data_IF_075523006845
#
_entry.id   IF_075523006845
#
_cell.length_a   1.000
_cell.length_b   1.000
_cell.length_c   1.000
_cell.angle_alpha   90.00
_cell.angle_beta   90.00
_cell.angle_gamma   90.00
#
_symmetry.space_group_name_H-M   'P 1'
#
loop_
_entity.id
_entity.type
_entity.pdbx_description
1 polymer ?
#
# COMPACT_ATOMS: atom_id res chain seq x y z
N UNK A 1 -40.26 36.57 28.72
CA UNK A 1 -40.86 34.95 28.83
C UNK A 1 -39.99 34.17 30.27
N UNK A 2 -41.13 33.44 31.46
CA UNK A 2 -40.83 33.00 32.00
C UNK A 2 -40.12 31.50 32.00
N UNK A 3 -38.94 31.71 32.50
CA UNK A 3 -38.16 30.12 32.65
C UNK A 3 -38.69 29.39 33.93
N UNK A 4 -39.72 29.01 34.31
CA UNK A 4 -40.59 27.82 34.92
C UNK A 4 -40.48 26.66 34.53
N UNK A 5 -39.59 25.73 34.45
CA UNK A 5 -39.80 24.99 33.99
C UNK A 5 -38.72 23.62 34.23
N UNK A 6 -37.87 23.71 35.35
CA UNK A 6 -37.03 22.41 35.89
C UNK A 6 -37.17 22.83 37.29
N UNK A 7 -38.09 23.19 37.84
CA UNK A 7 -38.35 22.89 39.46
C UNK A 7 -39.09 21.09 39.47
N UNK A 8 -38.34 20.10 39.64
CA UNK A 8 -38.73 18.63 39.46
C UNK A 8 -39.68 18.32 40.39
N UNK A 9 -40.59 17.35 40.06
CA UNK A 9 -41.41 17.06 40.92
C UNK A 9 -40.81 16.60 41.94
N UNK A 10 -41.10 16.25 43.38
CA UNK A 10 -40.65 16.25 44.26
C UNK A 10 -41.32 14.62 44.87
N UNK A 11 -40.25 13.45 45.22
CA UNK A 11 -40.94 12.65 44.96
C UNK A 11 -41.30 12.11 46.11
N UNK A 12 -42.22 11.46 46.36
CA UNK A 12 -42.98 11.08 47.33
C UNK A 12 -42.15 10.33 48.29
N UNK A 13 -42.21 10.87 49.89
CA UNK A 13 -41.19 9.64 50.69
C UNK A 13 -42.09 8.89 51.57
N UNK A 14 -41.70 7.53 51.70
CA UNK A 14 -42.66 6.47 52.68
C UNK A 14 -41.25 6.31 53.93
N UNK A 15 -42.08 5.23 54.57
CA UNK A 15 -41.24 5.31 55.73
C UNK A 15 -40.14 4.96 55.15
N UNK A 16 -38.43 5.06 55.81
CA UNK A 16 -37.54 5.02 55.26
C UNK A 16 -36.71 5.81 54.00
N UNK A 17 -37.71 6.10 53.24
CA UNK A 17 -36.97 6.56 52.12
C UNK A 17 -38.14 6.88 50.87
N UNK A 18 -37.76 7.20 49.54
CA UNK A 18 -38.43 7.56 48.26
C UNK A 18 -38.89 6.23 47.95
N UNK A 19 -40.24 5.85 47.46
CA UNK A 19 -40.65 4.76 46.45
C UNK A 19 -39.71 4.57 45.13
N UNK A 20 -39.07 3.33 45.82
CA UNK A 20 -38.17 3.25 44.38
C UNK A 20 -38.89 2.74 43.45
N UNK A 21 -40.23 2.59 43.16
CA UNK A 21 -40.58 2.06 41.92
C UNK A 21 -41.03 3.58 41.28
N UNK A 22 -41.46 4.56 41.43
CA UNK A 22 -41.61 6.29 41.10
C UNK A 22 -40.36 6.36 40.70
N UNK A 23 -38.77 6.42 41.56
CA UNK A 23 -37.68 7.08 40.76
C UNK A 23 -37.32 6.13 40.22
N UNK A 24 -37.08 4.92 39.86
CA UNK A 24 -37.16 3.85 38.84
C UNK A 24 -37.80 4.27 37.39
N UNK A 25 -39.30 4.44 37.58
CA UNK A 25 -40.37 5.60 36.65
C UNK A 25 -39.41 6.89 35.86
N UNK A 26 -39.38 7.40 36.98
CA UNK A 26 -38.71 8.65 36.69
C UNK A 26 -37.38 9.18 35.51
N UNK A 27 -36.31 7.69 36.53
CA UNK A 27 -35.44 7.88 35.99
C UNK A 27 -35.39 7.01 34.28
N UNK A 28 -36.30 5.87 34.01
CA UNK A 28 -36.25 5.35 32.81
C UNK A 28 -36.77 6.95 32.17
N UNK A 29 -37.56 7.78 32.35
CA UNK A 29 -38.05 8.83 31.58
C UNK A 29 -37.02 9.84 31.14
N UNK A 30 -35.91 10.26 32.20
CA UNK A 30 -34.81 10.94 32.05
C UNK A 30 -34.12 10.39 30.91
N UNK A 31 -33.97 8.91 31.14
CA UNK A 31 -32.99 8.70 30.31
C UNK A 31 -33.53 8.35 28.99
N UNK A 32 -34.69 8.22 28.47
CA UNK A 32 -35.52 8.09 27.27
C UNK A 32 -35.80 9.83 27.04
N UNK A 33 -35.95 10.67 27.47
CA UNK A 33 -35.89 12.16 26.68
C UNK A 33 -34.02 12.54 27.16
N UNK A 34 -33.49 11.98 27.71
CA UNK A 34 -31.65 12.30 27.33
C UNK A 34 -31.34 11.53 26.26
N UNK A 35 -31.73 10.23 26.03
CA UNK A 35 -31.08 9.70 24.70
C UNK A 35 -31.81 10.43 23.03
N UNK A 36 -33.35 10.69 23.51
CA UNK A 36 -34.13 11.79 22.40
C UNK A 36 -33.41 12.78 22.47
N UNK A 37 -32.97 13.97 22.87
CA UNK A 37 -32.42 14.99 23.13
C UNK A 37 -30.81 15.05 22.37
N UNK A 38 -30.21 14.03 22.68
CA UNK A 38 -28.89 13.30 21.72
C UNK A 38 -29.12 12.80 20.59
N UNK A 39 -29.61 11.89 19.88
CA UNK A 39 -30.29 11.81 18.96
C UNK A 39 -30.62 13.16 18.26
N UNK A 40 -31.14 13.97 18.89
CA UNK A 40 -31.83 15.41 17.66
C UNK A 40 -30.52 16.35 17.86
N UNK A 41 -29.38 16.63 18.45
CA UNK A 41 -28.44 17.08 18.92
C UNK A 41 -27.09 16.40 17.92
N UNK A 42 -27.31 15.61 17.74
CA UNK A 42 -26.67 14.67 16.01
C UNK A 42 -26.84 15.10 15.08
N UNK A 43 -28.24 14.97 14.88
CA UNK A 43 -29.10 15.28 13.56
C UNK A 43 -28.55 16.78 13.57
N UNK A 44 -28.94 17.67 14.43
CA UNK A 44 -28.24 19.03 13.86
C UNK A 44 -26.66 19.66 13.84
N UNK A 45 -26.35 18.53 14.41
CA UNK A 45 -25.01 19.05 14.34
C UNK A 45 -24.50 18.20 12.40
N UNK A 46 -24.44 17.39 11.96
CA UNK A 46 -24.97 16.78 10.35
C UNK A 46 -25.54 17.65 9.83
N UNK A 47 -26.43 18.09 10.35
CA UNK A 47 -27.36 19.39 9.44
C UNK A 47 -26.29 20.76 9.41
N UNK A 48 -25.49 20.89 10.70
CA UNK A 48 -24.36 22.16 10.59
C UNK A 48 -23.53 21.97 9.59
N UNK A 49 -22.72 20.86 9.82
CA UNK A 49 -21.37 20.28 9.21
C UNK A 49 -21.55 20.06 7.80
N UNK A 50 -22.87 19.89 7.21
CA UNK A 50 -23.08 19.74 5.79
C UNK A 50 -23.47 21.63 5.76
N UNK A 51 -24.04 22.22 6.52
CA UNK A 51 -24.76 23.66 5.61
C UNK A 51 -23.52 24.26 5.73
N UNK A 52 -22.31 24.05 6.53
CA UNK A 52 -20.86 24.79 6.88
C UNK A 52 -19.95 24.55 5.43
N UNK A 53 -19.99 23.36 5.45
CA UNK A 53 -19.58 22.34 3.89
C UNK A 53 -20.21 23.43 2.39
N UNK A 54 -21.46 23.56 2.52
CA UNK A 54 -22.21 23.71 1.29
C UNK A 54 -21.35 25.33 1.23
N UNK A 55 -21.25 26.51 2.57
CA UNK A 55 -20.47 27.56 2.54
C UNK A 55 -19.39 27.69 2.42
N UNK A 56 -18.55 26.99 2.22
CA UNK A 56 -17.19 26.81 1.81
C UNK A 56 -16.99 26.64 0.29
N UNK A 57 -18.12 25.71 -0.31
CA UNK A 57 -17.90 25.24 -1.10
C UNK A 57 -18.56 26.83 -2.01
N UNK A 58 -19.20 27.33 -2.27
CA UNK A 58 -19.69 28.94 -2.64
C UNK A 58 -18.70 29.85 -2.31
N UNK A 59 -18.02 30.14 -0.98
CA UNK A 59 -17.11 30.67 -0.99
C UNK A 59 -16.08 30.69 -2.09
N UNK A 60 -15.77 29.24 -1.96
CA UNK A 60 -14.46 29.02 -3.16
C UNK A 60 -14.98 29.33 -4.53
N UNK A 61 -16.04 28.85 -4.65
CA UNK A 61 -16.80 29.35 -6.43
C UNK A 61 -16.77 30.61 -6.48
N UNK A 62 -17.14 31.83 -5.71
CA UNK A 62 -16.66 32.86 -5.64
C UNK A 62 -15.57 33.53 -5.96
N UNK A 63 -14.82 32.94 -4.86
CA UNK A 63 -13.34 33.25 -5.03
C UNK A 63 -12.95 32.80 -6.50
N UNK A 64 -13.11 32.18 -7.00
CA UNK A 64 -12.51 31.90 -8.83
C UNK A 64 -13.38 32.61 -9.62
N UNK A 65 -14.80 32.80 -8.88
CA UNK A 65 -15.30 33.85 -10.46
C UNK A 65 -15.00 35.37 -10.02
N UNK A 66 -14.42 35.76 -8.99
CA UNK A 66 -13.80 37.07 -8.83
C UNK A 66 -12.21 36.94 -9.21
N UNK A 67 -11.32 35.77 -9.38
CA UNK A 67 -10.00 35.63 -10.00
C UNK A 67 -10.20 35.83 -11.33
N UNK A 68 -11.62 34.99 -12.16
CA UNK A 68 -11.73 35.30 -13.42
C UNK A 68 -12.20 36.65 -13.54
N UNK A 69 -13.17 37.08 -13.12
CA UNK A 69 -13.46 38.43 -12.96
C UNK A 69 -12.12 39.12 -13.24
N UNK A 70 -11.52 39.52 -12.14
CA UNK A 70 -9.84 40.03 -11.92
C UNK A 70 -8.74 39.65 -13.21
N UNK A 71 -9.16 38.78 -13.78
CA UNK A 71 -8.02 38.32 -14.87
C UNK A 71 -8.50 38.81 -16.18
N UNK A 72 -10.46 38.87 -16.34
CA UNK A 72 -10.93 39.50 -17.60
C UNK A 72 -10.67 41.10 -17.34
N UNK A 73 -10.66 41.45 -16.54
CA UNK A 73 -10.22 43.03 -16.20
C UNK A 73 -8.82 43.22 -16.88
N UNK A 74 -7.60 42.47 -15.96
CA UNK A 74 -6.62 42.84 -16.87
C UNK A 74 -6.25 42.41 -18.04
N UNK A 75 -6.70 41.78 -18.39
CA UNK A 75 -7.10 40.92 -20.19
C UNK A 75 -7.13 42.52 -21.09
N UNK A 76 -8.64 43.01 -20.58
CA UNK A 76 -9.13 44.08 -21.05
C UNK A 76 -8.87 45.24 -20.79
N UNK A 77 -7.67 45.75 -19.93
CA UNK A 77 -7.30 46.83 -19.53
C UNK A 77 -6.47 47.84 -20.47
N UNK A 78 -6.68 48.86 -20.73
CA UNK A 78 -6.74 49.52 -22.15
C UNK A 78 -7.22 49.43 -23.37
N UNK A 79 -8.27 48.29 -23.44
CA UNK A 79 -9.45 48.24 -24.34
C UNK A 79 -9.73 49.76 -25.42
N UNK A 80 -9.17 50.03 -26.42
CA UNK A 80 -9.25 51.04 -26.79
C UNK A 80 -9.80 50.41 -28.21
N UNK A 81 -10.73 50.88 -29.43
CA UNK A 81 -11.17 50.28 -30.71
C UNK A 81 -9.93 50.61 -31.08
N UNK A 82 -8.65 51.18 -31.45
CA UNK A 82 -7.51 50.57 -31.56
C UNK A 82 -6.11 49.78 -31.11
N UNK A 83 -6.44 49.41 -30.22
CA UNK A 83 -5.80 48.30 -29.40
C UNK A 83 -6.24 47.01 -29.13
N UNK A 84 -6.87 46.25 -29.85
CA UNK A 84 -7.90 44.99 -30.29
C UNK A 84 -7.01 44.07 -30.24
N UNK A 85 -6.32 44.04 -31.29
CA UNK A 85 -5.31 43.42 -31.41
C UNK A 85 -4.05 42.75 -30.63
N UNK A 86 -3.40 43.71 -29.76
CA UNK A 86 -2.58 43.84 -28.04
C UNK A 86 -3.23 43.14 -26.93
N UNK A 87 -5.13 42.98 -27.17
CA UNK A 87 -5.40 42.23 -25.91
C UNK A 87 -5.53 40.71 -26.61
N UNK A 88 -5.87 40.61 -27.81
CA UNK A 88 -6.04 39.38 -28.37
C UNK A 88 -4.25 38.65 -28.13
N UNK A 89 -3.21 39.45 -28.47
CA UNK A 89 -2.23 38.92 -28.13
C UNK A 89 -1.89 38.18 -26.38
N UNK A 90 -2.40 39.12 -25.67
CA UNK A 90 -2.25 39.41 -24.34
C UNK A 90 -3.15 38.31 -23.77
N UNK A 91 -3.97 38.05 -24.25
CA UNK A 91 -5.47 37.14 -23.94
C UNK A 91 -4.89 35.29 -24.37
N UNK A 92 -3.96 35.22 -25.76
CA UNK A 92 -3.47 34.41 -25.57
C UNK A 92 -1.74 33.78 -25.35
N UNK A 93 -1.52 34.67 -25.04
CA UNK A 93 -0.11 34.56 -24.09
C UNK A 93 -0.44 33.57 -22.75
N UNK A 94 -1.40 34.15 -22.12
CA UNK A 94 -1.70 34.00 -20.56
C UNK A 94 -3.29 32.61 -21.02
N UNK A 95 -3.79 32.87 -21.70
CA UNK A 95 -4.08 31.10 -21.96
C UNK A 95 -2.88 30.15 -22.09
N UNK A 96 -2.16 30.53 -22.96
CA UNK A 96 -0.33 29.67 -23.31
C UNK A 96 0.38 28.89 -21.96
N UNK A 97 0.10 29.80 -21.10
CA UNK A 97 1.21 30.16 -20.14
C UNK A 97 0.18 29.13 -18.98
N UNK A 98 -1.26 29.48 -18.38
CA UNK A 98 -1.87 28.30 -17.77
C UNK A 98 -2.15 27.52 -18.25
N UNK A 99 -2.53 26.66 -19.83
CA UNK A 99 -1.99 25.74 -20.51
C UNK A 99 -0.88 24.95 -19.49
N UNK A 100 0.46 25.56 -20.07
CA UNK A 100 1.68 25.18 -19.80
C UNK A 100 1.84 24.44 -18.55
N UNK A 101 1.23 25.10 -17.30
CA UNK A 101 1.19 25.27 -15.68
C UNK A 101 0.62 24.04 -15.74
N UNK A 102 -0.78 23.88 -16.42
CA UNK A 102 -1.72 22.15 -16.24
C UNK A 102 -1.09 21.42 -16.46
N UNK A 103 -0.18 21.61 -17.64
CA UNK A 103 0.71 20.50 -18.24
C UNK A 103 2.17 20.18 -16.98
N UNK A 104 2.22 21.09 -16.48
CA UNK A 104 3.26 20.54 -15.70
C UNK A 104 3.08 20.31 -14.62
N UNK A 105 2.05 20.48 -14.12
CA UNK A 105 1.26 20.28 -13.06
C UNK A 105 0.67 18.57 -12.91
N UNK A 106 -0.14 18.24 -14.32
CA UNK A 106 -0.42 16.52 -14.97
C UNK A 106 0.63 16.28 -15.10
N UNK A 107 1.96 16.42 -15.46
CA UNK A 107 2.94 15.71 -15.82
C UNK A 107 3.73 15.64 -14.26
N UNK A 108 3.76 16.07 -13.59
CA UNK A 108 4.45 16.10 -11.78
C UNK A 108 3.29 15.09 -11.22
N UNK A 109 2.32 15.24 -11.21
CA UNK A 109 1.33 14.19 -10.49
C UNK A 109 1.48 12.68 -11.24
N UNK A 110 1.44 12.91 -12.26
CA UNK A 110 1.97 11.49 -13.22
C UNK A 110 3.37 10.83 -12.47
N UNK A 111 4.46 11.74 -12.53
CA UNK A 111 5.32 11.05 -12.30
C UNK A 111 5.75 10.67 -11.10
N UNK A 112 4.92 11.32 -9.95
CA UNK A 112 4.60 10.96 -8.59
C UNK A 112 4.06 10.06 -8.56
N UNK A 113 2.93 9.76 -9.12
CA UNK A 113 1.95 8.00 -9.19
C UNK A 113 3.15 6.70 -10.07
N UNK A 114 3.72 7.23 -10.80
CA UNK A 114 4.70 6.07 -11.26
C UNK A 114 5.90 5.97 -10.13
N UNK A 115 6.36 6.84 -9.51
CA UNK A 115 7.59 6.86 -8.70
C UNK A 115 7.08 6.01 -7.11
N UNK A 116 5.60 6.39 -6.69
CA UNK A 116 4.93 5.34 -5.88
C UNK A 116 4.75 4.11 -6.17
N UNK A 117 4.45 3.79 -7.82
CA UNK A 117 4.17 2.26 -8.16
C UNK A 117 5.62 1.61 -8.11
N UNK A 118 6.53 2.46 -8.62
CA UNK A 118 7.79 1.70 -8.62
C UNK A 118 8.46 1.30 -7.21
N UNK A 119 8.29 1.84 -6.38
CA UNK A 119 8.19 1.92 -4.47
C UNK A 119 7.44 0.47 -4.28
N UNK A 120 6.42 0.32 -5.04
CA UNK A 120 5.49 -0.23 -4.06
C UNK A 120 6.22 -1.82 -4.52
N UNK A 121 6.52 -1.47 -6.14
CA UNK A 121 6.80 -3.42 -6.92
C UNK A 121 8.66 -3.22 -6.14
N UNK A 122 9.21 -2.58 -6.21
CA UNK A 122 10.73 -2.38 -5.31
C UNK A 122 10.10 -3.15 -3.52
N UNK A 123 9.29 -2.60 -3.37
CA UNK A 123 9.30 -3.39 -2.15
C UNK A 123 8.97 -4.36 -2.19
N UNK A 124 7.92 -5.11 -3.06
CA UNK A 124 7.32 -6.69 -3.09
C UNK A 124 8.81 -7.19 -3.95
N UNK A 125 9.25 -6.64 -4.06
CA UNK A 125 10.65 -7.74 -4.98
C UNK A 125 12.00 -7.70 -3.73
N UNK A 126 11.97 -6.78 -3.09
CA UNK A 126 12.51 -7.04 -2.01
C UNK A 126 12.05 -7.79 -1.04
N UNK A 127 11.06 -8.06 -0.38
CA UNK A 127 10.85 -9.29 0.40
C UNK A 127 10.52 -10.31 -0.37
N UNK A 128 10.34 -10.47 -1.54
CA UNK A 128 9.99 -11.70 -2.42
C UNK A 128 11.25 -12.40 -2.42
N UNK A 129 13.06 -11.28 -2.92
CA UNK A 129 13.88 -12.00 -2.86
C UNK A 129 14.70 -12.34 -1.32
N UNK A 130 13.97 -11.56 0.01
CA UNK A 130 14.71 -12.19 1.32
C UNK A 130 13.80 -13.39 1.49
N UNK A 131 12.29 -13.87 1.22
CA UNK A 131 11.56 -14.90 1.13
C UNK A 131 12.89 -16.30 0.21
N UNK A 132 13.30 -16.02 -0.52
CA UNK A 132 14.07 -16.82 -1.11
C UNK A 132 15.62 -17.08 -0.93
N UNK A 133 15.71 -15.78 -0.02
CA UNK A 133 17.49 -15.76 0.10
C UNK A 133 17.09 -16.92 1.95
N UNK A 134 16.01 -16.88 2.25
CA UNK A 134 15.48 -17.80 3.74
C UNK A 134 15.44 -19.26 3.19
N UNK A 135 14.93 -19.64 1.82
CA UNK A 135 14.76 -20.88 1.17
C UNK A 135 16.12 -21.60 0.80
N UNK A 136 16.76 -20.74 0.40
CA UNK A 136 18.12 -21.27 -0.29
C UNK A 136 18.65 -21.59 1.45
N UNK A 137 18.92 -21.04 1.94
CA UNK A 137 19.36 -20.92 3.33
C UNK A 137 18.94 -22.37 4.00
N UNK A 138 18.06 -22.47 4.23
CA UNK A 138 16.94 -23.97 4.67
C UNK A 138 17.37 -25.09 3.65
N UNK A 139 17.71 -25.30 2.78
CA UNK A 139 17.84 -26.01 1.56
C UNK A 139 19.37 -26.41 1.92
N UNK A 140 20.46 -25.33 1.88
CA UNK A 140 21.56 -25.10 2.02
C UNK A 140 22.10 -26.01 3.42
N UNK A 141 21.27 -25.74 4.48
CA UNK A 141 21.59 -26.50 6.03
C UNK A 141 21.28 -27.29 6.01
N UNK A 142 20.07 -28.04 5.22
CA UNK A 142 19.51 -29.21 5.34
C UNK A 142 20.44 -30.18 4.31
N UNK A 143 20.99 -29.35 3.26
CA UNK A 143 22.51 -30.48 2.45
C UNK A 143 23.08 -30.82 3.22
N UNK A 144 23.89 -29.58 4.09
CA UNK A 144 25.26 -29.84 5.35
C UNK A 144 24.74 -31.01 5.98
N UNK A 145 23.61 -30.95 6.20
CA UNK A 145 23.15 -31.78 7.51
C UNK A 145 23.37 -33.45 7.00
N UNK A 146 22.21 -33.51 6.04
CA UNK A 146 22.60 -34.86 5.22
C UNK A 146 23.98 -35.09 4.36
N UNK A 147 24.78 -34.05 3.85
CA UNK A 147 25.96 -34.62 3.89
C UNK A 147 27.37 -35.31 5.24
N UNK A 148 26.63 -33.97 6.27
CA UNK A 148 27.21 -34.98 7.39
C UNK A 148 26.94 -36.72 7.51
N UNK A 149 25.95 -36.45 7.71
CA UNK A 149 25.34 -37.80 7.88
C UNK A 149 25.56 -38.58 7.17
N UNK A 150 26.13 -38.42 5.78
CA UNK A 150 26.65 -39.41 5.11
C UNK A 150 27.89 -39.93 5.02
N UNK A 151 28.67 -38.93 5.63
CA UNK A 151 30.06 -38.72 5.78
C UNK A 151 30.23 -39.68 7.13
N UNK A 152 29.37 -39.30 8.42
CA UNK A 152 29.19 -39.77 9.77
C UNK A 152 29.12 -41.95 9.09
N UNK A 153 28.18 -41.71 8.35
CA UNK A 153 27.62 -43.51 7.94
C UNK A 153 28.95 -43.82 7.00
N UNK A 154 29.49 -43.45 6.44
CA UNK A 154 30.30 -44.02 5.54
C UNK A 154 32.19 -44.38 6.71
N UNK A 155 32.49 -43.34 7.47
CA UNK A 155 33.26 -43.38 8.78
C UNK A 155 32.62 -44.63 9.60
N UNK A 156 31.50 -44.66 10.02
CA UNK A 156 30.87 -46.02 11.06
C UNK A 156 31.40 -47.06 10.17
N UNK A 157 30.73 -47.87 8.75
CA UNK A 157 30.59 -48.07 7.98
C UNK A 157 32.37 -48.95 7.97
N UNK A 158 33.25 -47.67 7.37
CA UNK A 158 34.33 -47.88 7.18
C UNK A 158 35.67 -48.52 8.99
N UNK A 159 34.88 -47.98 9.84
CA UNK A 159 35.93 -48.35 11.02
C UNK A 159 34.68 -49.80 11.45
N UNK A 160 33.74 -49.93 11.33
CA UNK A 160 33.29 -51.90 11.68
C UNK A 160 33.92 -52.71 10.73
N UNK A 161 34.03 -52.02 9.54
CA UNK A 161 34.82 -53.13 8.91
C UNK A 161 36.80 -53.51 9.32
N UNK A 162 37.15 -52.31 9.49
CA UNK A 162 38.37 -52.59 10.16
C UNK A 162 38.41 -52.79 11.52
N UNK A 163 37.14 -52.74 12.19
CA UNK A 163 37.09 -53.23 13.62
C UNK A 163 36.90 -55.12 13.22
N UNK A 164 36.09 -55.05 12.28
CA UNK A 164 36.13 -56.32 12.03
C UNK A 164 37.11 -57.35 11.07
N UNK A 165 38.22 -56.75 10.52
CA UNK A 165 39.21 -57.36 10.65
C UNK A 165 40.77 -57.39 10.82
N UNK A 166 40.80 -57.05 12.27
CA UNK A 166 41.11 -57.77 13.48
C UNK A 166 41.61 -59.25 13.73
N UNK A 167 40.53 -59.70 13.34
CA UNK A 167 41.02 -61.56 13.35
C UNK A 167 41.40 -61.80 12.22
N UNK A 168 41.45 -61.26 11.16
CA UNK A 168 42.34 -61.95 9.55
C UNK A 168 42.95 -61.44 9.05
N UNK A 169 44.56 -61.87 10.09
CA UNK A 169 45.91 -61.44 9.73
C UNK A 169 45.99 -62.60 8.29
N UNK A 170 46.86 -62.01 7.78
CA UNK A 170 47.20 -62.24 6.35
C UNK A 170 46.64 -62.65 5.17
N UNK A 171 46.73 -62.12 3.91
CA UNK A 171 46.69 -62.41 2.74
C UNK A 171 46.55 -61.04 1.66
N UNK A 172 48.11 -60.75 1.59
CA UNK A 172 48.76 -59.54 0.84
C UNK A 172 49.05 -60.56 -0.68
N UNK A 173 48.68 -60.62 -1.46
CA UNK A 173 49.02 -61.87 -2.66
C UNK A 173 49.06 -60.33 -4.00
N UNK A 174 50.10 -59.96 -4.47
CA UNK A 174 50.31 -58.94 -5.35
C UNK A 174 49.84 -59.91 -6.82
N UNK A 175 48.38 -59.92 -7.03
CA UNK A 175 48.05 -60.32 -8.52
C UNK A 175 46.29 -59.77 -8.75
N UNK A 176 46.18 -59.24 -9.12
CA UNK A 176 44.85 -58.82 -9.89
C UNK A 176 44.32 -57.39 -10.19
N UNK A 177 45.12 -56.99 -11.49
CA UNK A 177 44.78 -55.69 -12.24
C UNK A 177 42.76 -56.17 -12.37
N UNK A 178 42.12 -55.03 -11.96
CA UNK A 178 40.58 -54.57 -12.22
C UNK A 178 40.47 -54.43 -13.97
N UNK A 179 40.05 -54.32 -14.42
CA UNK A 179 39.60 -53.94 -15.81
C UNK A 179 39.07 -52.66 -15.35
N UNK A 180 39.64 -51.15 -16.21
CA UNK A 180 39.02 -50.37 -15.92
C UNK A 180 37.59 -49.82 -16.28
N UNK A 181 37.08 -48.96 -15.22
CA UNK A 181 35.50 -49.07 -15.46
C UNK A 181 35.43 -47.43 -16.71
N UNK A 182 35.13 -47.60 -17.79
CA UNK A 182 35.16 -46.73 -18.56
C UNK A 182 33.71 -45.68 -18.18
N UNK A 183 34.38 -44.68 -17.96
CA UNK A 183 33.46 -43.31 -17.11
C UNK A 183 33.42 -42.77 -18.72
N UNK A 184 32.31 -42.22 -19.27
CA UNK A 184 32.30 -41.43 -19.90
C UNK A 184 32.68 -40.03 -19.07
N UNK A 185 33.07 -39.00 -19.47
CA UNK A 185 33.45 -37.46 -19.55
C UNK A 185 32.51 -37.24 -20.06
N UNK A 186 31.38 -35.55 -19.06
CA UNK A 186 30.99 -35.35 -19.92
C UNK A 186 31.76 -34.11 -20.75
N UNK A 187 30.75 -34.23 -21.46
CA UNK A 187 31.49 -33.35 -22.70
C UNK A 187 30.66 -31.51 -22.12
N UNK A 188 31.44 -30.91 -21.74
CA UNK A 188 31.16 -29.68 -21.50
C UNK A 188 31.16 -28.83 -23.00
N UNK A 189 29.49 -28.86 -23.08
CA UNK A 189 29.76 -28.16 -24.88
C UNK A 189 29.28 -26.42 -24.06
N UNK A 190 30.41 -25.77 -24.22
CA UNK A 190 30.55 -24.71 -23.67
C UNK A 190 30.19 -23.82 -25.42
N UNK A 191 28.92 -23.95 -25.58
CA UNK A 191 27.82 -23.22 -26.71
C UNK A 191 27.38 -21.94 -26.05
N UNK A 192 27.32 -20.38 -26.99
CA UNK A 192 27.08 -19.53 -26.34
C UNK A 192 25.51 -19.73 -25.95
N UNK A 193 25.34 -19.08 -25.00
CA UNK A 193 23.71 -18.78 -24.17
C UNK A 193 22.82 -18.40 -25.36
N UNK A 194 21.57 -18.42 -25.59
CA UNK A 194 20.52 -17.97 -26.60
C UNK A 194 20.62 -16.65 -26.31
N UNK A 195 20.64 -15.60 -26.55
CA UNK A 195 20.22 -14.26 -26.20
C UNK A 195 18.48 -14.09 -26.04
N UNK A 196 17.73 -14.67 -25.56
CA UNK A 196 15.98 -14.18 -25.73
C UNK A 196 16.20 -13.00 -26.03
N UNK A 197 15.58 -12.96 -27.07
CA UNK A 197 15.44 -11.37 -27.63
C UNK A 197 14.20 -10.70 -27.17
N UNK A 198 13.93 -9.74 -26.45
CA UNK A 198 12.55 -9.54 -25.60
C UNK A 198 11.69 -9.42 -27.13
N UNK A 199 10.29 -9.98 -27.33
CA UNK A 199 9.52 -9.61 -28.37
C UNK A 199 9.44 -8.33 -28.13
N UNK A 200 9.36 -7.94 -29.54
CA UNK A 200 8.90 -6.60 -30.09
C UNK A 200 7.35 -6.45 -29.55
N UNK A 201 6.77 -5.52 -28.90
CA UNK A 201 6.00 -5.46 -28.82
C UNK A 201 4.89 -4.95 -30.19
N UNK A 202 3.65 -6.25 -30.42
CA UNK A 202 3.07 -5.72 -30.94
C UNK A 202 2.38 -4.75 -31.66
N UNK A 203 2.50 -3.63 -32.44
CA UNK A 203 1.93 -2.62 -32.75
C UNK A 203 0.81 -2.89 -33.04
N UNK A 204 -0.34 -2.53 -32.38
CA UNK A 204 -2.19 -2.36 -32.58
C UNK A 204 -1.93 -1.11 -33.72
N UNK A 205 -2.70 -1.53 -34.67
CA UNK A 205 -2.87 -0.88 -36.17
C UNK A 205 -4.38 0.79 -35.24
N UNK A 206 -3.83 1.80 -35.16
CA UNK A 206 -4.59 2.83 -34.51
C UNK A 206 -5.20 2.74 -36.37
N UNK A 207 -6.67 2.59 -36.10
CA UNK A 207 -7.40 3.04 -36.93
C UNK A 207 -8.58 4.03 -35.85
N UNK A 208 -8.31 5.26 -36.44
CA UNK A 208 -9.44 6.49 -36.40
C UNK A 208 -8.93 7.50 -37.54
#
# INVERSE_FOLDING_TARGET
MHNDKSRGRPFPVRWRGYDRREVDEELARARWELARLREELEVLRTDRDGAVATADDLVRELEEARSELAEYRVLHAGYSKDNAVSGCIRYLMHVARQKADAFETDARERSEQMLKRAEEVARQQAVLLDETEQETQRRLAEAEQRARQIVAQATAEASALLGGQVDGRDRWTPDTEPPSPAVPMPRIISGPLPVVQPEAEEQRPTSA
#
